data_IF_158320736241
#
_entry.id   IF_158320736241
#
_cell.length_a   1.000
_cell.length_b   1.000
_cell.length_c   1.000
_cell.angle_alpha   90.00
_cell.angle_beta   90.00
_cell.angle_gamma   90.00
#
_symmetry.space_group_name_H-M   'P 1'
#
loop_
_entity.id
_entity.type
_entity.pdbx_description
1 polymer ?
#
# COMPACT_ATOMS: atom_id res chain seq x y z
N UNK A 1 -23.76 25.90 33.69
CA UNK A 1 -22.54 26.06 33.48
C UNK A 1 -22.05 24.82 33.51
N UNK A 2 -21.24 24.80 32.22
CA UNK A 2 -20.37 24.16 31.17
C UNK A 2 -19.44 24.02 31.34
N UNK A 3 -18.31 22.76 31.50
CA UNK A 3 -17.58 22.77 31.40
C UNK A 3 -16.78 21.25 30.46
N UNK A 4 -16.33 21.35 29.48
CA UNK A 4 -15.57 20.41 28.48
C UNK A 4 -14.00 20.95 28.69
N UNK A 5 -13.54 19.44 28.76
CA UNK A 5 -12.12 19.41 28.57
C UNK A 5 -11.55 17.72 28.08
N UNK A 6 -10.99 17.08 27.07
CA UNK A 6 -10.33 18.53 26.11
C UNK A 6 -9.76 17.31 25.36
N UNK A 7 -9.61 17.61 24.20
CA UNK A 7 -8.75 17.10 22.70
C UNK A 7 -7.34 17.38 22.81
N UNK A 8 -6.01 16.48 22.73
CA UNK A 8 -4.86 16.57 22.65
C UNK A 8 -4.93 17.52 21.46
N UNK A 9 -3.99 18.56 21.57
CA UNK A 9 -3.43 19.28 20.11
C UNK A 9 -2.43 18.79 19.54
N UNK A 10 -2.66 18.71 18.18
CA UNK A 10 -1.36 18.53 17.23
C UNK A 10 -1.02 19.98 16.64
N UNK A 11 1.01 20.02 17.34
CA UNK A 11 1.54 21.21 16.76
C UNK A 11 1.63 21.59 16.07
N UNK A 12 1.78 23.08 15.25
CA UNK A 12 1.93 23.82 14.31
C UNK A 12 3.38 23.78 13.88
N UNK A 13 3.72 23.41 12.32
CA UNK A 13 4.79 23.93 11.83
C UNK A 13 4.71 25.24 11.19
N UNK A 14 4.71 26.00 11.83
CA UNK A 14 4.63 27.60 11.13
C UNK A 14 6.00 27.89 10.25
N UNK A 15 5.38 28.43 8.83
CA UNK A 15 6.00 28.97 8.30
C UNK A 15 5.07 29.43 6.85
N UNK A 16 3.89 29.88 7.07
CA UNK A 16 3.24 30.41 5.92
C UNK A 16 3.43 31.71 6.28
N UNK A 17 4.03 32.13 4.64
CA UNK A 17 4.80 33.37 4.23
C UNK A 17 3.15 33.91 3.89
N UNK A 18 2.55 35.32 4.59
CA UNK A 18 1.43 36.16 4.22
C UNK A 18 0.35 35.65 3.20
N UNK A 19 -0.70 35.34 3.79
CA UNK A 19 -2.21 35.46 3.84
C UNK A 19 -2.88 34.42 2.91
N UNK A 20 -1.88 33.21 2.61
CA UNK A 20 -2.25 31.56 2.15
C UNK A 20 -2.19 30.70 2.91
N UNK A 21 -3.23 30.02 2.91
CA UNK A 21 -3.40 28.87 3.97
C UNK A 21 -3.13 27.66 2.72
N UNK A 22 -1.80 27.63 2.44
CA UNK A 22 -1.51 26.53 1.81
C UNK A 22 -1.76 24.87 2.60
N UNK A 23 -2.07 24.27 1.45
CA UNK A 23 -2.26 22.59 1.87
C UNK A 23 -1.15 22.02 1.05
N UNK A 24 -0.14 20.77 1.85
CA UNK A 24 0.83 20.10 1.11
C UNK A 24 0.74 18.84 0.93
N UNK A 25 0.80 18.74 -0.34
CA UNK A 25 0.46 17.24 -0.66
C UNK A 25 1.91 16.45 -1.24
N UNK A 26 2.29 15.13 -0.74
CA UNK A 26 3.44 14.56 -1.32
C UNK A 26 3.08 14.27 -2.47
N UNK A 27 3.92 14.32 -3.61
CA UNK A 27 3.71 13.81 -5.33
C UNK A 27 4.66 12.84 -5.51
N UNK A 28 5.18 12.07 -4.43
CA UNK A 28 6.43 10.76 -4.89
C UNK A 28 5.56 10.01 -4.93
N UNK A 29 4.50 9.74 -4.40
CA UNK A 29 3.47 8.29 -5.04
C UNK A 29 2.25 8.57 -5.41
N UNK A 30 2.27 8.27 -6.70
CA UNK A 30 1.48 8.11 -7.75
C UNK A 30 -0.07 7.76 -7.35
N UNK A 31 -0.22 7.30 -6.42
CA UNK A 31 -1.79 6.35 -6.33
C UNK A 31 -3.02 7.62 -5.70
N UNK A 32 -2.70 8.21 -4.96
CA UNK A 32 -3.24 8.99 -4.05
C UNK A 32 -4.51 10.20 -4.53
N UNK A 33 -3.59 10.78 -5.43
CA UNK A 33 -3.98 12.42 -5.57
C UNK A 33 -5.24 12.13 -6.16
N UNK A 34 -6.13 10.93 -6.82
CA UNK A 34 -7.48 11.64 -7.61
C UNK A 34 -8.76 11.13 -6.13
N UNK A 35 -7.93 10.77 -5.58
CA UNK A 35 -8.67 10.28 -3.90
C UNK A 35 -8.98 11.57 -2.72
N UNK A 36 -7.57 11.98 -3.01
CA UNK A 36 -7.41 13.54 -2.27
C UNK A 36 -8.42 14.61 -3.32
N UNK A 37 -8.79 14.79 -4.23
CA UNK A 37 -9.21 15.76 -4.72
C UNK A 37 -10.88 15.18 -5.11
N UNK A 38 -10.86 14.24 -4.69
CA UNK A 38 -12.40 13.40 -4.67
C UNK A 38 -13.03 13.87 -3.11
N UNK A 39 -12.05 13.37 -2.46
CA UNK A 39 -12.45 13.67 -1.23
C UNK A 39 -12.55 15.03 -0.21
N UNK A 40 -12.29 15.98 -1.08
CA UNK A 40 -12.06 17.35 -0.36
C UNK A 40 -12.64 18.19 -2.05
N UNK A 41 -13.20 19.27 -1.75
CA UNK A 41 -13.85 20.00 -2.80
C UNK A 41 -13.23 21.27 -3.56
N UNK A 42 -11.63 20.96 -3.77
CA UNK A 42 -10.96 21.52 -4.45
C UNK A 42 -11.31 21.36 -6.06
N UNK A 43 -12.02 22.07 -6.30
CA UNK A 43 -12.46 22.35 -7.65
C UNK A 43 -11.47 23.38 -8.55
N UNK A 44 -11.14 24.52 -7.86
CA UNK A 44 -9.96 25.41 -8.55
C UNK A 44 -9.48 26.30 -7.38
N UNK A 45 -8.08 26.68 -8.14
CA UNK A 45 -7.31 27.39 -6.77
C UNK A 45 -6.24 28.01 -7.15
N UNK A 46 -5.26 28.21 -6.62
CA UNK A 46 -3.88 28.20 -6.74
C UNK A 46 -2.72 27.05 -6.19
N UNK A 47 -1.75 26.81 -7.16
CA UNK A 47 -1.31 25.88 -6.69
C UNK A 47 0.40 26.11 -6.94
N UNK A 48 1.22 25.48 -6.17
CA UNK A 48 2.60 25.26 -6.18
C UNK A 48 3.52 23.81 -6.34
N UNK A 49 4.08 23.47 -7.31
CA UNK A 49 4.68 22.21 -7.58
C UNK A 49 5.87 22.68 -7.52
N UNK A 50 6.39 21.60 -6.36
CA UNK A 50 8.35 21.40 -6.23
C UNK A 50 8.41 20.38 -6.74
N UNK A 51 10.02 20.79 -7.45
CA UNK A 51 10.87 19.68 -7.84
C UNK A 51 12.13 19.44 -6.79
N UNK A 52 12.17 18.51 -7.55
CA UNK A 52 13.66 17.66 -6.91
C UNK A 52 14.85 18.50 -6.80
N UNK A 53 14.83 19.43 -7.88
CA UNK A 53 16.07 20.41 -8.03
C UNK A 53 15.63 21.79 -7.01
N UNK A 54 14.93 21.47 -6.00
CA UNK A 54 14.28 23.02 -5.38
C UNK A 54 14.37 23.84 -5.88
N UNK A 55 13.34 23.56 -6.87
CA UNK A 55 12.66 24.94 -7.98
C UNK A 55 11.53 24.55 -7.97
N UNK A 56 10.68 25.76 -7.86
CA UNK A 56 8.76 25.10 -7.87
C UNK A 56 8.21 26.04 -9.43
N UNK A 57 7.55 25.83 -9.39
CA UNK A 57 6.09 26.54 -10.48
C UNK A 57 4.90 26.55 -9.78
N UNK A 58 4.61 28.03 -9.80
CA UNK A 58 3.41 28.95 -9.35
C UNK A 58 2.05 28.87 -10.42
N UNK A 59 0.88 28.30 -10.50
CA UNK A 59 -0.17 28.14 -11.48
C UNK A 59 -1.52 28.68 -10.31
N UNK A 60 -2.41 28.82 -11.51
CA UNK A 60 -3.83 28.74 -11.08
C UNK A 60 -4.90 27.61 -12.20
N UNK A 61 -5.68 26.88 -11.41
CA UNK A 61 -6.59 26.37 -12.36
C UNK A 61 -8.06 26.64 -11.76
N UNK A 62 -8.85 26.23 -12.95
CA UNK A 62 -10.45 25.88 -12.71
C UNK A 62 -10.89 24.39 -12.18
N UNK A 63 -9.63 23.71 -12.74
CA UNK A 63 -9.42 22.47 -12.34
C UNK A 63 -8.49 21.64 -11.84
N UNK A 64 -7.67 21.78 -10.68
CA UNK A 64 -6.48 21.54 -10.39
C UNK A 64 -6.23 20.09 -10.07
N UNK A 65 -7.51 19.03 -10.12
CA UNK A 65 -7.36 17.64 -10.29
C UNK A 65 -6.64 17.07 -11.77
N UNK A 66 -7.46 18.15 -13.55
CA UNK A 66 -7.19 17.78 -14.33
C UNK A 66 -5.52 18.56 -14.81
N UNK A 67 -5.15 19.32 -14.31
CA UNK A 67 -3.96 20.19 -14.17
C UNK A 67 -3.01 19.67 -13.58
N UNK A 68 -3.09 19.09 -12.40
CA UNK A 68 -1.72 18.46 -11.81
C UNK A 68 -1.47 17.53 -12.77
N UNK A 69 -2.66 16.38 -13.03
CA UNK A 69 -2.12 15.26 -13.91
C UNK A 69 -1.41 15.95 -15.16
N UNK A 70 -1.87 16.78 -15.72
CA UNK A 70 -0.93 17.62 -17.31
C UNK A 70 0.08 17.64 -17.16
N UNK A 71 0.57 18.52 -15.70
CA UNK A 71 1.81 18.77 -15.50
C UNK A 71 2.49 17.79 -14.82
N UNK A 72 2.15 16.35 -14.25
CA UNK A 72 3.11 15.67 -14.33
C UNK A 72 3.57 14.57 -15.72
N UNK A 73 2.86 14.64 -16.76
CA UNK A 73 3.13 13.94 -18.28
C UNK A 73 3.94 15.17 -18.45
N UNK A 74 4.18 16.51 -18.46
CA UNK A 74 5.37 17.39 -18.44
C UNK A 74 6.50 17.83 -17.71
N UNK A 75 6.12 17.17 -16.61
CA UNK A 75 7.47 17.16 -15.22
C UNK A 75 7.42 16.16 -14.80
N UNK A 76 8.17 15.18 -15.03
CA UNK A 76 8.23 13.58 -14.33
C UNK A 76 8.89 13.71 -12.90
N UNK A 77 9.52 14.73 -11.94
CA UNK A 77 10.23 15.05 -10.80
C UNK A 77 9.63 16.12 -10.28
N UNK A 78 8.19 16.20 -9.98
CA UNK A 78 7.30 16.63 -8.95
C UNK A 78 7.68 15.58 -8.17
N UNK A 79 8.17 16.67 -6.90
CA UNK A 79 8.18 15.99 -5.42
C UNK A 79 6.66 16.34 -4.94
N UNK A 80 6.68 17.49 -4.24
CA UNK A 80 5.01 17.87 -3.84
C UNK A 80 4.17 19.23 -4.46
N UNK A 81 3.01 19.13 -3.77
CA UNK A 81 1.80 20.11 -4.33
C UNK A 81 1.74 20.83 -2.99
N UNK A 82 1.55 22.27 -3.32
CA UNK A 82 0.98 23.02 -2.24
C UNK A 82 -0.61 23.48 -2.94
N UNK A 83 -1.61 23.60 -2.32
CA UNK A 83 -3.00 23.97 -2.76
C UNK A 83 -3.37 25.15 -1.86
N UNK A 84 -3.78 26.17 -2.75
CA UNK A 84 -4.42 27.26 -1.62
C UNK A 84 -5.96 27.59 -2.56
N UNK A 85 -6.91 27.79 -1.90
CA UNK A 85 -8.30 28.31 -2.24
C UNK A 85 -7.72 29.75 -2.59
N UNK A 86 -8.21 29.78 -3.70
CA UNK A 86 -8.28 31.91 -4.23
C UNK A 86 -8.72 31.65 -5.90
N UNK A 87 -8.42 32.95 -6.43
CA UNK A 87 -9.20 33.35 -7.33
C UNK A 87 -7.50 33.85 -7.93
N UNK A 88 -7.62 34.11 -9.26
CA UNK A 88 -6.45 34.11 -10.48
C UNK A 88 -5.84 35.55 -10.27
N UNK A 89 -6.89 36.14 -9.83
CA UNK A 89 -6.21 37.45 -9.63
C UNK A 89 -5.29 37.90 -8.13
N UNK A 90 -4.62 37.08 -7.45
CA UNK A 90 -3.66 36.24 -6.45
C UNK A 90 -2.38 35.77 -7.27
N UNK A 91 -2.77 35.16 -8.13
CA UNK A 91 -1.50 34.46 -8.84
C UNK A 91 0.09 35.34 -8.93
N UNK A 92 0.11 36.59 -9.24
CA UNK A 92 0.99 37.43 -9.41
C UNK A 92 1.61 37.32 -7.71
N UNK A 93 0.66 37.89 -6.96
CA UNK A 93 0.95 37.71 -5.48
C UNK A 93 1.98 36.78 -4.86
N UNK A 94 1.21 35.53 -5.22
CA UNK A 94 1.76 34.05 -4.79
C UNK A 94 2.92 33.82 -5.52
N UNK A 95 3.45 33.88 -6.57
CA UNK A 95 4.20 34.08 -7.36
C UNK A 95 5.90 35.13 -7.00
N UNK A 96 5.26 35.90 -6.64
CA UNK A 96 6.48 36.62 -5.91
C UNK A 96 6.71 36.48 -4.87
N UNK A 97 5.88 35.65 -4.51
CA UNK A 97 6.02 34.98 -2.65
C UNK A 97 7.24 33.94 -2.92
N UNK A 98 6.63 32.72 -3.67
CA UNK A 98 7.54 31.94 -3.98
C UNK A 98 8.88 32.05 -4.51
N UNK A 99 8.52 33.34 -5.47
CA UNK A 99 9.83 33.39 -6.06
C UNK A 99 11.74 33.71 -5.12
N UNK A 100 10.79 34.48 -3.91
CA UNK A 100 11.90 34.47 -3.07
C UNK A 100 12.53 33.37 -2.04
N UNK A 101 12.14 32.18 -2.19
CA UNK A 101 12.42 31.25 -1.75
C UNK A 101 12.94 30.16 -2.59
N UNK A 102 12.76 30.16 -4.11
CA UNK A 102 12.70 29.32 -4.86
C UNK A 102 12.75 29.26 -6.19
N UNK A 103 14.01 29.18 -7.25
CA UNK A 103 14.11 29.28 -8.07
C UNK A 103 12.83 28.87 -9.10
N UNK A 104 12.20 29.73 -9.64
CA UNK A 104 11.24 29.44 -11.14
C UNK A 104 11.27 28.85 -12.14
N UNK A 105 10.44 27.74 -12.61
CA UNK A 105 10.40 27.08 -13.66
C UNK A 105 9.28 27.81 -14.40
N UNK A 106 9.71 27.59 -15.79
CA UNK A 106 8.42 28.97 -16.81
C UNK A 106 7.89 27.24 -17.24
N UNK A 107 6.74 27.16 -18.20
CA UNK A 107 5.98 26.18 -18.51
C UNK A 107 6.72 25.95 -19.67
N UNK A 108 6.90 24.55 -20.19
CA UNK A 108 7.91 24.62 -21.59
C UNK A 108 6.85 25.13 -22.84
N UNK A 109 6.80 26.09 -23.65
CA UNK A 109 6.04 26.76 -24.72
C UNK A 109 5.61 25.59 -25.14
N UNK A 110 3.82 25.16 -25.50
CA UNK A 110 3.78 24.06 -26.12
C UNK A 110 3.85 24.46 -27.98
N UNK A 111 4.40 23.19 -28.54
CA UNK A 111 3.61 23.41 -30.05
C UNK A 111 2.48 23.84 -30.28
N UNK A 112 2.32 24.99 -31.01
CA UNK A 112 1.21 25.48 -31.49
C UNK A 112 -0.06 24.57 -31.89
N UNK A 113 -0.93 24.26 -31.40
CA UNK A 113 -2.73 23.68 -31.94
C UNK A 113 -3.27 24.03 -30.45
N UNK A 114 -3.99 24.99 -30.55
CA UNK A 114 -5.20 24.73 -29.60
C UNK A 114 -6.19 24.51 -29.68
N UNK A 115 -6.35 22.77 -29.96
CA UNK A 115 -7.73 22.21 -29.30
C UNK A 115 -7.79 22.34 -28.23
N UNK A 116 -9.15 22.42 -27.63
CA UNK A 116 -9.76 22.23 -26.47
C UNK A 116 -8.72 20.94 -25.72
N UNK A 117 -8.39 21.08 -24.95
CA UNK A 117 -7.60 20.24 -23.93
C UNK A 117 -8.72 18.96 -23.34
N UNK A 118 -8.60 18.02 -24.55
CA UNK A 118 -9.34 16.93 -24.02
C UNK A 118 -10.06 16.95 -22.97
N UNK A 119 -11.15 17.14 -22.33
CA UNK A 119 -11.38 16.87 -20.93
C UNK A 119 -11.81 15.17 -21.02
N UNK A 120 -11.04 14.18 -20.63
CA UNK A 120 -9.92 13.25 -21.57
C UNK A 120 -11.67 11.97 -21.40
N UNK A 121 -12.26 12.41 -22.45
CA UNK A 121 -12.91 11.28 -23.44
C UNK A 121 -12.02 10.65 -23.52
N UNK A 122 -12.14 9.53 -22.68
CA UNK A 122 -11.54 7.85 -22.98
C UNK A 122 -12.56 7.87 -24.07
N UNK A 123 -12.02 7.20 -25.36
CA UNK A 123 -13.00 7.52 -26.70
C UNK A 123 -13.89 5.97 -26.39
N UNK A 124 -14.58 5.97 -25.55
CA UNK A 124 -15.13 4.67 -25.58
C UNK A 124 -15.46 4.19 -26.35
N UNK A 125 -15.50 3.32 -27.00
CA UNK A 125 -15.60 2.42 -28.46
C UNK A 125 -17.38 2.50 -28.79
N UNK A 126 -17.86 3.24 -29.89
CA UNK A 126 -19.20 3.35 -30.39
C UNK A 126 -19.52 2.00 -30.62
N UNK A 127 -18.67 1.28 -31.20
CA UNK A 127 -19.03 -0.60 -30.97
C UNK A 127 -18.93 -1.07 -30.04
N UNK A 128 -20.07 -1.53 -29.69
CA UNK A 128 -20.00 -2.90 -28.35
C UNK A 128 -18.79 -3.96 -28.83
N UNK A 129 -18.86 -3.98 -29.85
CA UNK A 129 -17.55 -5.41 -30.11
C UNK A 129 -16.09 -4.56 -29.89
N UNK A 130 -15.91 -3.28 -29.86
CA UNK A 130 -14.95 -2.62 -29.92
C UNK A 130 -14.33 -2.56 -28.23
N UNK A 131 -15.24 -2.68 -26.95
CA UNK A 131 -15.04 -2.21 -26.17
C UNK A 131 -13.78 -3.52 -25.55
N UNK A 132 -12.95 -2.58 -24.65
CA UNK A 132 -12.30 -3.51 -23.41
C UNK A 132 -12.91 -4.35 -22.84
N UNK A 133 -13.13 -5.43 -22.91
CA UNK A 133 -14.08 -6.52 -21.64
C UNK A 133 -12.83 -6.42 -20.11
N UNK A 134 -13.53 -6.71 -19.19
CA UNK A 134 -12.57 -7.29 -18.00
C UNK A 134 -11.58 -8.16 -18.57
N UNK A 135 -11.66 -9.19 -19.03
CA UNK A 135 -10.89 -10.03 -19.53
C UNK A 135 -9.57 -9.63 -20.54
N UNK A 136 -10.03 -8.15 -20.88
CA UNK A 136 -9.10 -7.69 -21.81
C UNK A 136 -7.97 -6.57 -21.38
N UNK A 137 -8.40 -6.04 -20.19
CA UNK A 137 -8.20 -5.02 -19.30
C UNK A 137 -6.57 -5.54 -18.92
N UNK A 138 -5.74 -4.51 -18.72
CA UNK A 138 -4.47 -4.83 -17.84
C UNK A 138 -4.77 -5.65 -16.02
N UNK A 139 -6.04 -5.24 -15.99
CA UNK A 139 -6.43 -6.13 -14.48
C UNK A 139 -6.56 -6.93 -14.71
N UNK A 140 -6.73 -7.69 -16.00
CA UNK A 140 -6.90 -9.14 -15.99
C UNK A 140 -6.23 -10.15 -15.91
N UNK A 141 -4.88 -9.81 -15.43
CA UNK A 141 -4.14 -10.84 -14.70
C UNK A 141 -4.39 -11.13 -13.42
N UNK A 142 -3.64 -10.06 -12.39
CA UNK A 142 -3.78 -9.99 -11.05
C UNK A 142 -4.90 -10.42 -10.73
N UNK A 143 -6.46 -10.22 -11.56
CA UNK A 143 -7.51 -10.05 -11.12
C UNK A 143 -8.58 -12.02 -11.79
N UNK A 144 -7.22 -12.82 -12.76
CA UNK A 144 -7.52 -14.31 -12.99
C UNK A 144 -6.73 -14.97 -11.58
N UNK A 145 -5.59 -14.11 -11.53
CA UNK A 145 -4.98 -15.09 -10.39
C UNK A 145 -5.38 -15.29 -8.67
N UNK A 146 -6.58 -13.71 -8.58
CA UNK A 146 -7.25 -13.90 -6.83
C UNK A 146 -8.16 -14.73 -7.63
N UNK A 147 -8.81 -15.04 -8.66
CA UNK A 147 -10.20 -15.89 -9.22
C UNK A 147 -9.74 -17.34 -8.68
N UNK A 148 -8.63 -17.64 -9.37
CA UNK A 148 -7.94 -18.76 -9.24
C UNK A 148 -7.64 -19.34 -7.97
N UNK A 149 -7.13 -18.55 -6.88
CA UNK A 149 -6.61 -18.98 -5.59
C UNK A 149 -8.21 -19.09 -5.06
N UNK A 150 -9.31 -17.58 -5.61
CA UNK A 150 -10.41 -17.78 -4.73
C UNK A 150 -11.35 -19.51 -5.09
N UNK A 151 -11.01 -19.86 -5.63
CA UNK A 151 -11.56 -21.33 -6.22
C UNK A 151 -10.67 -22.39 -5.68
N UNK A 152 -9.87 -21.97 -4.90
CA UNK A 152 -8.41 -23.30 -4.21
C UNK A 152 -9.55 -23.59 -2.92
N UNK A 153 -9.33 -25.03 -2.70
CA UNK A 153 -10.44 -25.58 -1.74
C UNK A 153 -9.90 -24.77 -0.06
N UNK A 154 -8.57 -24.46 0.01
CA UNK A 154 -8.08 -24.01 0.91
C UNK A 154 -8.43 -22.56 1.42
N UNK A 155 -8.83 -21.71 0.10
CA UNK A 155 -9.65 -20.56 0.60
C UNK A 155 -9.67 -20.10 1.44
N UNK A 156 -10.80 -20.54 1.97
CA UNK A 156 -11.63 -19.83 2.99
C UNK A 156 -10.35 -20.15 4.49
N UNK A 157 -10.16 -21.10 4.46
CA UNK A 157 -9.33 -21.13 5.98
C UNK A 157 -8.45 -19.97 5.48
N UNK A 158 -7.01 -20.13 4.66
CA UNK A 158 -6.45 -18.89 4.36
C UNK A 158 -6.88 -17.29 4.19
N UNK A 159 -7.88 -16.91 3.82
CA UNK A 159 -8.73 -16.14 4.16
C UNK A 159 -9.00 -15.54 5.65
N UNK A 160 -9.23 -16.67 6.13
CA UNK A 160 -9.28 -15.94 7.17
C UNK A 160 -8.28 -16.24 8.28
N UNK A 161 -7.13 -16.79 8.22
CA UNK A 161 -5.59 -16.67 8.62
C UNK A 161 -5.26 -15.65 8.19
N UNK A 162 -5.55 -15.35 7.68
CA UNK A 162 -4.53 -14.28 6.81
C UNK A 162 -5.48 -12.56 7.29
N UNK A 163 -6.32 -12.84 7.60
CA UNK A 163 -7.37 -11.56 8.02
C UNK A 163 -7.10 -11.00 9.60
N UNK A 164 -6.64 -12.59 10.40
CA UNK A 164 -6.25 -12.71 11.53
C UNK A 164 -5.06 -11.84 11.91
N UNK A 165 -3.96 -12.28 11.17
CA UNK A 165 -2.30 -11.97 10.95
C UNK A 165 -3.06 -10.62 10.57
N UNK A 166 -3.55 -9.70 9.69
CA UNK A 166 -3.75 -8.48 9.23
C UNK A 166 -4.19 -7.72 10.61
N UNK A 167 -5.35 -8.20 11.10
CA UNK A 167 -5.62 -7.44 12.82
C UNK A 167 -4.47 -7.11 13.42
N UNK A 168 -4.13 -8.50 13.87
CA UNK A 168 -3.29 -8.51 14.95
C UNK A 168 -1.91 -7.64 14.89
N UNK A 169 -1.22 -7.76 13.30
CA UNK A 169 0.34 -7.36 12.97
C UNK A 169 0.46 -6.27 12.46
N UNK A 170 -0.74 -5.70 11.36
CA UNK A 170 -1.19 -4.43 10.49
C UNK A 170 -1.16 -2.92 11.05
N UNK A 171 -0.27 -2.34 11.47
CA UNK A 171 -0.93 -1.39 12.28
C UNK A 171 -1.76 0.09 11.55
N UNK A 172 -1.89 -0.05 10.49
CA UNK A 172 -3.56 0.82 9.86
C UNK A 172 -3.75 -0.01 8.36
N UNK A 173 -4.52 -1.09 8.55
CA UNK A 173 -4.80 -1.94 7.73
C UNK A 173 -5.50 -0.89 6.04
N UNK A 174 -6.26 -0.39 6.68
CA UNK A 174 -7.30 0.28 5.64
C UNK A 174 -7.04 0.99 4.77
N UNK A 175 -5.95 1.99 5.40
CA UNK A 175 -5.90 3.19 4.76
C UNK A 175 -4.09 3.12 3.87
N UNK A 176 -3.12 2.01 4.51
CA UNK A 176 -2.20 1.78 4.05
C UNK A 176 -1.88 0.64 3.10
N UNK A 177 -3.28 -0.21 3.04
CA UNK A 177 -2.70 -1.15 1.97
C UNK A 177 -2.32 -0.36 0.38
N UNK A 178 -1.79 -1.86 -0.25
CA UNK A 178 -0.99 -1.01 -1.95
C UNK A 178 0.43 -0.28 -1.43
N UNK A 179 -0.12 0.52 -0.44
CA UNK A 179 1.36 1.83 -0.23
C UNK A 179 2.38 1.25 0.87
N UNK A 180 2.29 0.69 1.94
CA UNK A 180 2.97 -0.03 2.75
C UNK A 180 3.06 -0.89 3.40
N UNK A 181 1.61 -1.74 2.75
CA UNK A 181 1.85 -3.24 3.03
C UNK A 181 0.81 -4.04 1.28
N UNK A 182 1.59 -5.08 1.06
CA UNK A 182 0.91 -5.61 -0.77
C UNK A 182 0.53 -6.92 -0.08
N UNK A 183 -0.38 -7.19 -1.53
CA UNK A 183 -0.34 -8.52 -1.29
C UNK A 183 -0.34 -9.15 -3.20
N UNK A 184 -0.28 -10.67 -3.29
CA UNK A 184 -0.21 -11.03 -4.60
C UNK A 184 -0.30 -11.93 -4.08
N UNK A 185 -1.47 -12.74 -5.26
CA UNK A 185 -1.63 -13.87 -5.65
C UNK A 185 -1.46 -15.26 -6.53
N UNK A 186 -0.73 -16.22 -6.08
CA UNK A 186 -0.09 -16.90 -7.29
C UNK A 186 0.33 -16.47 -7.95
N UNK A 187 1.67 -16.13 -7.05
CA UNK A 187 2.90 -15.42 -7.21
C UNK A 187 4.14 -15.93 -8.64
N UNK A 188 3.89 -15.58 -9.69
CA UNK A 188 4.91 -16.50 -11.10
C UNK A 188 6.08 -16.18 -10.11
N UNK A 189 6.75 -16.05 -9.46
CA UNK A 189 8.08 -16.21 -9.09
C UNK A 189 8.04 -17.58 -9.26
N UNK A 190 8.22 -18.34 -10.29
CA UNK A 190 9.05 -19.66 -9.98
C UNK A 190 10.33 -20.19 -9.91
N UNK A 191 10.58 -20.89 -8.81
CA UNK A 191 11.43 -21.60 -8.91
C UNK A 191 10.65 -22.84 -9.76
N UNK A 192 11.08 -23.42 -10.97
CA UNK A 192 10.43 -24.49 -11.21
C UNK A 192 10.43 -25.89 -10.83
N UNK A 193 10.91 -25.41 -9.52
CA UNK A 193 11.23 -27.13 -8.93
C UNK A 193 10.87 -26.53 -6.63
N UNK A 194 10.36 -25.65 -6.91
CA UNK A 194 9.60 -25.17 -5.73
C UNK A 194 8.04 -24.84 -5.40
N UNK A 195 7.59 -25.27 -3.90
CA UNK A 195 6.47 -25.03 -4.00
C UNK A 195 5.61 -24.60 -4.33
N UNK A 196 4.54 -24.35 -5.11
CA UNK A 196 3.64 -23.13 -5.68
C UNK A 196 2.59 -22.36 -4.36
N UNK A 197 3.25 -20.55 -4.86
CA UNK A 197 3.06 -19.85 -4.00
C UNK A 197 1.67 -19.35 -4.16
N UNK A 198 0.62 -19.60 -2.69
CA UNK A 198 -0.53 -19.58 -3.30
C UNK A 198 -0.71 -17.86 -2.72
N UNK A 199 -0.11 -16.89 -2.25
CA UNK A 199 -0.52 -15.63 -1.29
C UNK A 199 1.08 -15.18 -0.83
N UNK A 200 1.58 -14.13 -1.57
CA UNK A 200 2.51 -13.34 -0.30
C UNK A 200 1.41 -11.96 0.11
N UNK A 201 2.20 -11.52 1.35
CA UNK A 201 2.29 -10.60 1.69
C UNK A 201 3.46 -9.78 2.40
N UNK A 202 3.68 -8.61 1.66
CA UNK A 202 4.64 -7.75 2.19
C UNK A 202 4.19 -6.75 2.69
N UNK A 203 5.21 -6.12 3.87
CA UNK A 203 5.00 -4.98 4.66
C UNK A 203 6.55 -4.06 4.42
N UNK A 204 6.34 -2.81 3.75
CA UNK A 204 7.64 -1.84 3.47
C UNK A 204 8.59 -2.66 2.33
N UNK A 205 7.80 -3.48 1.56
CA UNK A 205 9.05 -4.17 0.55
C UNK A 205 9.42 -5.48 0.58
N UNK A 206 9.38 -5.71 1.85
CA UNK A 206 9.81 -7.24 2.80
C UNK A 206 8.75 -8.17 2.80
N UNK A 207 9.03 -9.20 2.35
CA UNK A 207 8.02 -10.43 2.91
C UNK A 207 7.78 -10.92 4.03
N UNK A 208 6.52 -10.76 4.46
CA UNK A 208 6.45 -11.02 5.89
C UNK A 208 5.53 -12.07 6.47
N UNK A 209 4.69 -12.20 5.19
CA UNK A 209 4.22 -13.40 5.57
C UNK A 209 3.93 -14.47 4.07
N UNK A 210 3.56 -15.60 3.70
CA UNK A 210 3.53 -16.45 3.20
C UNK A 210 2.66 -17.49 2.61
N UNK A 211 2.29 -17.86 2.20
CA UNK A 211 1.35 -19.72 2.10
C UNK A 211 1.94 -20.20 0.55
N UNK A 212 2.38 -21.22 1.06
CA UNK A 212 3.32 -22.54 -0.12
C UNK A 212 2.25 -23.45 -0.17
N UNK A 213 1.96 -24.06 -1.23
CA UNK A 213 1.17 -24.77 -1.62
C UNK A 213 2.70 -26.36 -1.88
N UNK A 214 2.03 -27.65 -1.22
CA UNK A 214 3.41 -28.27 -1.32
C UNK A 214 2.36 -30.21 -1.66
N UNK A 215 2.72 -30.00 -3.12
CA UNK A 215 1.82 -31.00 -3.78
C UNK A 215 3.24 -32.35 -3.64
N UNK A 216 2.77 -33.53 -2.46
CA UNK A 216 4.10 -34.57 -2.45
C UNK A 216 3.77 -35.66 -3.84
N UNK A 217 4.77 -36.75 -3.58
CA UNK A 217 4.57 -37.21 -4.38
C UNK A 217 3.34 -38.87 -4.64
N UNK A 218 2.63 -38.39 -3.80
CA UNK A 218 1.07 -39.10 -3.51
C UNK A 218 -0.05 -38.63 -4.05
N UNK A 219 0.54 -37.19 -4.60
CA UNK A 219 -0.86 -36.31 -4.95
C UNK A 219 -1.40 -35.46 -3.78
N UNK A 220 -1.19 -35.99 -2.40
CA UNK A 220 -1.20 -35.27 -0.95
C UNK A 220 -1.05 -33.35 -1.27
N UNK A 221 -1.80 -32.50 -0.98
CA UNK A 221 -1.50 -31.49 -0.68
C UNK A 221 -1.14 -31.36 1.21
N UNK A 222 -0.32 -30.45 1.13
CA UNK A 222 0.17 -29.89 2.33
C UNK A 222 0.31 -27.98 1.98
N UNK A 223 0.03 -27.38 2.84
CA UNK A 223 -0.24 -26.06 3.17
C UNK A 223 0.50 -25.54 4.22
N UNK A 224 1.65 -24.95 4.12
CA UNK A 224 2.78 -24.27 4.35
C UNK A 224 2.29 -22.62 4.77
N UNK A 225 2.15 -22.48 6.27
CA UNK A 225 2.15 -20.78 6.20
C UNK A 225 3.73 -20.12 6.73
N UNK A 226 4.29 -19.28 5.74
CA UNK A 226 5.75 -19.06 6.28
C UNK A 226 5.07 -17.40 6.96
N UNK A 227 6.01 -17.33 8.12
CA UNK A 227 5.73 -15.97 8.95
C UNK A 227 7.20 -15.36 9.42
N UNK A 228 7.76 -14.01 9.01
CA UNK A 228 8.90 -13.57 9.11
C UNK A 228 8.37 -12.48 10.42
N UNK A 229 8.74 -12.61 11.36
CA UNK A 229 9.11 -11.72 12.76
C UNK A 229 10.03 -10.71 13.30
N UNK A 230 10.02 -9.78 13.92
CA UNK A 230 11.11 -9.55 14.52
C UNK A 230 11.95 -10.17 15.21
N UNK A 231 13.36 -10.42 15.75
CA UNK A 231 14.08 -10.55 16.39
C UNK A 231 13.87 -10.04 17.86
N UNK A 232 13.84 -11.29 18.89
CA UNK A 232 14.24 -10.51 20.12
C UNK A 232 15.76 -9.91 20.72
N UNK A 233 15.98 -8.72 21.13
CA UNK A 233 17.39 -8.38 21.37
C UNK A 233 18.05 -9.20 22.19
N UNK A 234 17.72 -10.23 22.91
CA UNK A 234 18.53 -10.81 23.52
C UNK A 234 18.35 -12.29 24.09
N UNK A 235 18.13 -12.66 22.45
CA UNK A 235 18.41 -14.36 21.65
C UNK A 235 19.20 -14.74 20.72
N UNK A 236 20.32 -15.29 20.95
CA UNK A 236 21.45 -15.84 19.95
C UNK A 236 20.01 -16.80 18.90
N UNK A 237 21.03 -16.98 17.47
CA UNK A 237 20.21 -17.67 16.53
C UNK A 237 20.14 -18.90 16.99
N UNK A 238 21.14 -19.76 17.80
CA UNK A 238 20.33 -21.12 18.46
C UNK A 238 18.99 -20.75 18.88
N UNK A 239 18.81 -19.80 19.63
CA UNK A 239 17.65 -19.61 20.76
C UNK A 239 16.52 -19.34 19.86
N UNK A 240 16.65 -19.01 18.42
CA UNK A 240 15.46 -18.90 17.24
C UNK A 240 14.97 -20.34 16.83
N UNK A 241 15.86 -21.65 17.03
CA UNK A 241 15.89 -22.20 16.64
C UNK A 241 14.07 -23.58 17.45
N UNK A 242 13.06 -23.77 16.98
CA UNK A 242 12.04 -24.25 17.10
C UNK A 242 11.62 -25.21 16.12
N UNK A 243 11.59 -27.03 16.50
CA UNK A 243 11.18 -27.48 15.79
C UNK A 243 10.44 -28.40 16.72
N UNK A 244 8.74 -28.92 15.89
CA UNK A 244 8.23 -29.39 16.40
C UNK A 244 7.33 -30.13 15.66
N UNK A 245 6.13 -31.21 15.62
CA UNK A 245 5.67 -31.28 14.40
C UNK A 245 4.79 -30.62 12.84
N UNK A 246 4.09 -29.88 14.15
CA UNK A 246 3.64 -28.85 13.31
C UNK A 246 4.53 -26.75 12.93
N UNK A 247 5.34 -26.92 13.76
CA UNK A 247 6.32 -25.46 13.82
C UNK A 247 7.53 -26.16 13.72
N UNK A 248 8.36 -25.32 12.49
CA UNK A 248 9.44 -25.08 12.61
C UNK A 248 9.71 -23.79 12.58
N UNK A 249 10.80 -23.00 13.09
CA UNK A 249 11.23 -21.68 13.37
C UNK A 249 13.14 -21.65 13.03
N UNK A 250 13.59 -20.72 13.14
CA UNK A 250 14.89 -20.51 13.04
C UNK A 250 15.07 -19.18 12.23
N UNK A 251 16.74 -18.59 12.29
CA UNK A 251 17.42 -17.74 11.84
C UNK A 251 16.45 -17.19 10.00
N UNK A 252 15.94 -16.46 9.72
CA UNK A 252 15.61 -16.18 8.44
C UNK A 252 16.99 -15.69 7.55
N UNK A 253 16.56 -16.10 5.82
CA UNK A 253 17.68 -16.78 5.22
C UNK A 253 17.95 -15.30 4.50
N UNK A 254 17.60 -14.56 5.09
CA UNK A 254 17.51 -12.94 4.64
C UNK A 254 18.84 -12.68 4.70
N UNK A 255 19.66 -11.44 3.65
CA UNK A 255 20.83 -11.05 4.25
C UNK A 255 20.65 -9.48 4.38
N UNK A 256 19.69 -8.94 4.25
CA UNK A 256 19.99 -7.40 4.32
C UNK A 256 18.90 -7.24 5.26
N UNK A 257 17.92 -8.44 5.79
CA UNK A 257 17.18 -8.33 7.15
C UNK A 257 17.06 -9.12 7.85
N UNK A 258 17.04 -9.13 8.98
CA UNK A 258 17.10 -10.04 10.31
C UNK A 258 16.07 -10.78 10.81
N UNK A 259 15.19 -11.69 10.73
CA UNK A 259 14.33 -12.31 10.83
C UNK A 259 14.05 -13.35 11.45
N UNK A 260 13.50 -13.46 12.53
CA UNK A 260 12.75 -15.36 12.72
C UNK A 260 11.92 -15.22 12.11
N UNK A 261 12.29 -16.47 10.94
CA UNK A 261 11.55 -17.19 9.98
C UNK A 261 10.54 -18.43 10.94
N UNK A 262 9.26 -18.35 10.57
CA UNK A 262 8.81 -19.24 11.20
C UNK A 262 8.02 -20.34 10.15
N UNK A 263 7.59 -21.38 9.71
CA UNK A 263 6.74 -22.27 8.96
C UNK A 263 5.81 -23.43 9.82
N UNK A 264 4.74 -23.01 9.58
CA UNK A 264 3.54 -23.34 10.19
C UNK A 264 2.78 -24.41 9.21
N UNK A 265 2.28 -25.50 9.19
CA UNK A 265 1.38 -26.67 8.87
C UNK A 265 0.50 -25.90 9.47
N UNK A 266 -0.29 -25.19 7.72
CA UNK A 266 -1.18 -24.75 7.99
C UNK A 266 -2.82 -25.37 8.12
N UNK A 267 -2.62 -27.13 7.54
CA UNK A 267 -3.62 -27.81 7.94
C UNK A 267 -3.80 -28.18 9.70
N UNK A 268 -2.72 -28.31 10.71
CA UNK A 268 -3.16 -28.20 11.83
C UNK A 268 -4.01 -26.87 12.46
N UNK A 269 -3.44 -26.01 11.67
CA UNK A 269 -4.46 -24.16 12.79
C UNK A 269 -5.87 -25.09 11.84
N UNK A 270 -6.03 -25.73 10.96
CA UNK A 270 -7.35 -25.47 10.92
C UNK A 270 -8.38 -27.44 11.19
N UNK A 271 -7.76 -27.67 12.35
CA UNK A 271 -8.20 -29.13 13.15
C UNK A 271 -8.47 -28.31 14.60
N UNK A 272 -9.58 -28.74 15.28
CA UNK A 272 -10.50 -28.10 16.28
C UNK A 272 -9.32 -28.73 17.67
N UNK A 273 -8.95 -29.82 17.37
CA UNK A 273 -8.16 -30.61 18.44
C UNK A 273 -7.12 -30.46 18.19
N UNK A 274 -6.06 -29.80 17.67
CA UNK A 274 -4.42 -29.52 17.74
C UNK A 274 -4.30 -28.09 18.02
N UNK A 275 -3.46 -28.20 19.11
CA UNK A 275 -3.09 -26.82 20.12
C UNK A 275 -1.28 -26.92 18.58
N UNK A 276 -1.36 -25.45 18.45
CA UNK A 276 0.04 -24.82 17.72
C UNK A 276 0.72 -24.77 18.45
N UNK A 277 1.71 -24.97 18.91
CA UNK A 277 2.88 -23.94 19.87
C UNK A 277 3.79 -24.38 19.10
N UNK A 278 3.62 -22.59 19.19
CA UNK A 278 4.93 -21.92 18.47
C UNK A 278 6.38 -21.77 19.54
N UNK A 279 5.89 -22.41 20.82
CA UNK A 279 7.26 -22.55 21.85
C UNK A 279 7.72 -20.83 22.35
N UNK A 280 6.41 -20.00 21.97
CA UNK A 280 6.33 -18.93 22.40
C UNK A 280 5.04 -18.31 23.18
N UNK A 281 4.91 -17.51 23.85
CA UNK A 281 3.51 -17.40 24.04
C UNK A 281 2.79 -16.60 22.58
N UNK A 282 1.37 -16.78 22.38
CA UNK A 282 0.79 -15.75 21.17
C UNK A 282 1.09 -14.11 20.85
N UNK A 283 0.64 -13.79 22.27
CA UNK A 283 1.03 -12.52 22.57
C UNK A 283 2.32 -11.89 22.22
N UNK A 284 3.48 -12.74 22.61
CA UNK A 284 4.84 -12.17 22.34
C UNK A 284 4.86 -12.35 20.21
N UNK A 285 3.86 -13.29 20.16
CA UNK A 285 4.21 -13.49 18.65
C UNK A 285 3.55 -13.13 17.61
N UNK A 286 2.57 -12.19 18.26
CA UNK A 286 2.07 -10.82 17.46
C UNK A 286 2.42 -9.70 17.70
N UNK A 287 3.32 -9.40 18.73
CA UNK A 287 3.94 -8.25 18.97
C UNK A 287 5.33 -8.21 18.07
N UNK A 288 6.23 -9.06 17.95
CA UNK A 288 7.19 -9.44 16.88
C UNK A 288 6.82 -9.35 15.87
N UNK A 289 5.94 -10.14 15.09
CA UNK A 289 5.29 -9.43 13.87
C UNK A 289 4.46 -7.90 13.48
N UNK A 290 3.64 -7.42 14.14
CA UNK A 290 3.58 -6.14 14.52
C UNK A 290 4.72 -5.23 14.76
N UNK A 291 5.56 -5.41 15.45
CA UNK A 291 7.30 -4.66 15.63
C UNK A 291 8.10 -5.15 14.24
N UNK A 292 7.77 -6.16 13.28
CA UNK A 292 8.46 -6.43 12.25
C UNK A 292 7.87 -5.05 11.00
N UNK A 293 6.58 -5.60 10.83
CA UNK A 293 5.62 -4.93 9.90
C UNK A 293 5.58 -2.88 10.18
N UNK A 294 5.41 -2.72 11.34
CA UNK A 294 5.43 -1.59 11.23
C UNK A 294 6.95 -0.90 11.47
N UNK A 295 8.06 -1.66 11.59
CA UNK A 295 9.34 -1.05 11.69
C UNK A 295 9.15 -0.80 9.60
N UNK A 296 9.32 -1.97 8.74
CA UNK A 296 9.21 -1.92 7.39
C UNK A 296 8.24 -0.89 7.04
N UNK A 297 7.26 -1.02 7.13
CA UNK A 297 6.29 0.19 6.62
C UNK A 297 6.55 1.47 6.95
N UNK A 298 7.62 1.82 7.93
CA UNK A 298 7.76 3.14 8.23
C UNK A 298 9.42 3.41 7.67
N UNK A 299 10.21 2.65 6.86
CA UNK A 299 10.91 3.08 6.44
C UNK A 299 11.34 3.43 5.02
N UNK A 300 9.72 3.15 4.43
CA UNK A 300 9.25 3.80 3.10
C UNK A 300 9.65 3.38 2.15
N UNK A 301 10.61 1.93 2.11
CA UNK A 301 11.20 1.50 0.85
C UNK A 301 10.44 0.30 0.56
N UNK A 302 8.70 0.63 0.25
CA UNK A 302 7.80 -0.01 -0.23
C UNK A 302 7.98 0.25 -2.35
N UNK A 303 8.10 -0.72 -2.61
CA UNK A 303 8.13 -0.75 -4.16
C UNK A 303 7.26 -1.40 -4.74
N UNK A 304 6.07 -1.67 -4.34
CA UNK A 304 5.67 -2.97 -4.85
C UNK A 304 4.18 -2.16 -5.25
N UNK A 305 3.87 -1.26 -5.48
CA UNK A 305 2.65 -0.75 -5.49
C UNK A 305 1.76 -1.21 -6.93
N UNK A 306 2.98 -1.85 -8.13
CA UNK A 306 2.57 -2.57 -9.54
C UNK A 306 2.34 -3.75 -9.04
N UNK A 307 2.54 -4.35 -8.47
CA UNK A 307 2.39 -5.97 -7.74
C UNK A 307 1.46 -5.97 -7.13
N UNK A 308 0.89 -5.32 -6.69
CA UNK A 308 -0.38 -5.30 -5.40
C UNK A 308 -1.73 -6.18 -6.02
N UNK A 309 -2.19 -7.09 -5.43
CA UNK A 309 -3.46 -7.27 -5.98
C UNK A 309 -4.50 -6.87 -4.86
N UNK A 310 -5.27 -5.65 -5.80
CA UNK A 310 -6.95 -5.00 -5.07
C UNK A 310 -7.32 -5.99 -5.00
N UNK A 311 -7.87 -6.92 -5.63
CA UNK A 311 -9.29 -7.59 -5.48
C UNK A 311 -9.19 -8.54 -3.94
N UNK A 312 -7.95 -9.39 -4.08
CA UNK A 312 -7.32 -9.82 -2.90
C UNK A 312 -7.17 -9.17 -1.53
N UNK A 313 -6.89 -7.91 -1.51
CA UNK A 313 -6.47 -7.25 -0.31
C UNK A 313 -7.74 -6.91 -0.01
N UNK A 314 -9.16 -6.50 -0.56
CA UNK A 314 -10.12 -6.31 -0.44
C UNK A 314 -10.93 -7.17 0.14
N UNK A 315 -10.85 -8.28 -0.55
CA UNK A 315 -11.83 -9.21 0.35
C UNK A 315 -11.29 -9.99 1.67
N UNK A 316 -9.83 -9.86 1.42
CA UNK A 316 -8.75 -10.27 3.29
C UNK A 316 -9.68 -8.85 4.14
N UNK A 317 -9.69 -7.54 3.85
CA UNK A 317 -9.57 -6.53 4.83
C UNK A 317 -11.32 -6.63 5.28
N UNK A 318 -12.44 -7.64 4.23
CA UNK A 318 -13.50 -7.38 4.16
C UNK A 318 -13.27 -8.89 5.61
N UNK A 319 -12.66 -9.80 5.64
CA UNK A 319 -12.67 -10.73 6.25
C UNK A 319 -12.33 -10.76 8.04
N UNK A 320 -11.50 -9.69 7.73
CA UNK A 320 -10.61 -8.79 8.92
C UNK A 320 -11.58 -8.47 9.74
N UNK A 321 -12.36 -7.33 8.79
CA UNK A 321 -13.77 -6.54 9.26
C UNK A 321 -14.64 -7.44 10.11
N UNK A 322 -15.07 -8.67 9.57
CA UNK A 322 -15.86 -9.29 9.83
C UNK A 322 -15.49 -9.93 11.06
N UNK A 323 -14.35 -10.61 11.23
CA UNK A 323 -13.96 -10.92 12.38
C UNK A 323 -14.09 -9.72 13.98
N UNK A 324 -13.40 -8.81 13.48
CA UNK A 324 -13.70 -8.02 14.36
C UNK A 324 -14.80 -7.75 15.31
N UNK A 325 -15.95 -7.89 14.25
CA UNK A 325 -17.55 -7.30 14.44
C UNK A 325 -18.09 -8.90 15.07
N UNK A 326 -17.62 -9.92 14.87
CA UNK A 326 -17.90 -10.80 15.22
C UNK A 326 -17.62 -10.92 16.77
N UNK A 327 -16.52 -10.39 17.00
CA UNK A 327 -16.05 -10.13 18.05
C UNK A 327 -16.60 -9.30 19.25
N UNK A 328 -17.20 -8.41 19.02
CA UNK A 328 -17.77 -7.39 19.67
C UNK A 328 -19.37 -8.08 20.21
#
# INVERSE_FOLDING_TARGET
MLARVGRFSAMPTDSTPDGFALERFDMTDSGAIATIFAAKDYRNGLYVLHFADNAAFVGYSESLAARVNADREIWPDIEALEVAPGAADRLEQLTDLVSQLHPLRQRPSEPTVIGEAPGVKTALPKERAKRTTLLDAAVGRSRRQFWELSDHIAYPAIRSIVADYINSSIPDPANTAKYLWQTAALSDVQDDTGPRRLLTLACGGFETLRVDEIVHDDDTIELDLRINTNVPRDRTDEQLEVSNETVSAGRGPYRDERVWSWSIDLGALLEEDVDVDLGIDDDTFDDLAYGLNARLMRSGNSTGAAAHNNDLAADLLAEAYRQLFEAE
#
